data_IF_736797875233
#
_entry.id   IF_736797875233
#
_cell.length_a   1.000
_cell.length_b   1.000
_cell.length_c   1.000
_cell.angle_alpha   90.00
_cell.angle_beta   90.00
_cell.angle_gamma   90.00
#
_symmetry.space_group_name_H-M   'P 1'
#
loop_
_entity.id
_entity.type
_entity.pdbx_description
1 polymer ?
#
# COMPACT_ATOMS: atom_id res chain seq x y z
N UNK A 1 9.91 6.45 1.52
CA UNK A 1 9.86 4.85 2.56
C UNK A 1 9.15 3.89 2.08
N UNK A 2 8.02 4.01 1.38
CA UNK A 2 7.78 2.74 1.22
C UNK A 2 8.08 1.67 -0.27
N UNK A 3 9.46 3.11 -1.13
CA UNK A 3 9.77 2.26 -2.11
C UNK A 3 11.12 0.68 -1.24
N UNK A 4 11.55 1.14 -0.46
CA UNK A 4 12.45 0.66 0.80
C UNK A 4 12.03 -0.40 1.28
N UNK A 5 10.55 -0.22 1.80
CA UNK A 5 9.67 -1.34 2.68
C UNK A 5 8.99 -2.19 1.84
N UNK A 6 8.74 -1.85 0.37
CA UNK A 6 8.20 -3.35 -0.84
C UNK A 6 8.91 -3.06 -1.75
N UNK A 7 9.32 -2.23 -2.63
CA UNK A 7 9.67 -2.06 -3.61
C UNK A 7 8.88 -1.32 -4.29
N UNK A 8 9.41 -1.05 -5.96
CA UNK A 8 8.91 -0.06 -6.70
C UNK A 8 7.58 -0.55 -7.43
N UNK A 9 7.41 -1.72 -7.39
CA UNK A 9 6.37 -2.54 -7.80
C UNK A 9 6.21 -2.56 -10.09
N UNK A 10 7.25 -2.35 -10.43
CA UNK A 10 7.35 -2.24 -11.64
C UNK A 10 8.17 -3.47 -12.10
N UNK A 11 8.83 -4.67 -11.05
CA UNK A 11 9.39 -5.61 -11.40
C UNK A 11 8.50 -6.78 -11.80
N UNK A 12 8.20 -7.73 -13.10
CA UNK A 12 7.45 -8.30 -13.09
C UNK A 12 7.46 -9.85 -11.95
N UNK A 13 8.66 -9.85 -12.08
CA UNK A 13 9.02 -11.34 -10.98
C UNK A 13 8.35 -11.06 -9.58
N UNK A 14 7.88 -9.85 -8.98
CA UNK A 14 7.09 -9.19 -7.84
C UNK A 14 5.89 -9.01 -7.38
N UNK A 15 5.12 -10.04 -8.27
CA UNK A 15 3.85 -10.19 -8.22
C UNK A 15 3.13 -11.36 -8.10
N UNK A 16 2.17 -11.39 -7.47
CA UNK A 16 1.22 -12.71 -7.56
C UNK A 16 0.11 -12.34 -8.24
N UNK A 17 -0.52 -13.58 -9.21
CA UNK A 17 -1.67 -13.85 -9.74
C UNK A 17 -1.31 -12.50 -10.74
N UNK A 18 -0.43 -11.86 -11.45
CA UNK A 18 0.00 -10.77 -12.14
C UNK A 18 -0.03 -9.29 -11.66
N UNK A 19 -0.67 -9.38 -9.87
CA UNK A 19 -0.94 -8.21 -8.98
C UNK A 19 0.46 -7.62 -8.50
N UNK A 20 0.83 -6.83 -8.63
CA UNK A 20 1.83 -6.34 -7.99
C UNK A 20 1.93 -5.48 -6.66
N UNK A 21 2.74 -5.37 -5.39
CA UNK A 21 2.46 -4.79 -4.14
C UNK A 21 3.57 -3.83 -3.93
N UNK A 22 4.17 -3.21 -5.01
CA UNK A 22 5.35 -1.78 -4.76
C UNK A 22 4.16 -0.81 -5.27
N UNK A 23 4.97 0.32 -4.70
CA UNK A 23 4.43 1.96 -4.91
C UNK A 23 3.53 2.25 -6.05
N UNK A 24 3.88 1.42 -6.98
CA UNK A 24 3.13 1.37 -8.44
C UNK A 24 1.73 0.92 -7.92
N UNK A 25 1.28 -0.33 -7.92
CA UNK A 25 -0.24 -0.53 -7.31
C UNK A 25 -0.69 0.56 -5.95
N UNK A 26 -0.33 1.03 -5.01
CA UNK A 26 -0.94 1.32 -4.24
C UNK A 26 -0.61 2.96 -4.91
N UNK A 27 0.04 4.05 -5.97
CA UNK A 27 -0.63 4.74 -6.45
C UNK A 27 -1.84 4.72 -7.42
N UNK A 28 -1.68 3.75 -8.39
CA UNK A 28 -3.09 3.03 -9.03
C UNK A 28 -4.09 2.87 -8.21
N UNK A 29 -4.22 2.53 -7.06
CA UNK A 29 -5.30 2.52 -6.51
C UNK A 29 -5.70 3.32 -5.42
N UNK A 30 -4.70 4.42 -5.50
CA UNK A 30 -5.26 5.81 -4.59
C UNK A 30 -6.36 6.39 -5.35
N UNK A 31 -7.78 6.60 -4.12
CA UNK A 31 -8.42 7.81 -4.44
C UNK A 31 -7.81 9.13 -4.78
N UNK A 32 -7.97 9.67 -6.02
CA UNK A 32 -7.78 10.59 -6.59
C UNK A 32 -7.97 12.26 -6.55
N UNK A 33 -9.50 11.79 -6.22
CA UNK A 33 -10.36 13.03 -5.34
C UNK A 33 -10.26 13.40 -3.73
N UNK A 34 -9.61 14.35 -3.83
CA UNK A 34 -9.01 15.22 -2.81
C UNK A 34 -9.89 15.94 -2.37
N UNK A 35 -10.75 16.58 -1.15
CA UNK A 35 -11.49 17.32 -0.60
C UNK A 35 -10.73 17.96 0.45
N UNK A 36 -10.61 19.84 0.45
CA UNK A 36 -10.33 20.20 1.46
C UNK A 36 -10.19 21.81 1.22
N UNK A 37 -10.22 22.36 2.30
CA UNK A 37 -10.11 24.32 1.67
C UNK A 37 -8.89 24.93 2.46
N UNK A 38 -7.89 23.90 2.57
CA UNK A 38 -6.87 24.31 2.87
C UNK A 38 -5.66 22.96 2.24
N UNK A 39 -4.02 23.41 2.35
CA UNK A 39 -3.28 22.37 2.46
C UNK A 39 -3.07 21.11 3.10
N UNK A 40 -3.46 21.78 4.33
CA UNK A 40 -2.98 20.91 5.10
C UNK A 40 -4.30 19.48 5.29
N UNK A 41 -5.22 19.98 4.92
CA UNK A 41 -6.99 19.23 4.98
C UNK A 41 -6.64 18.21 3.38
N UNK A 42 -6.06 19.00 2.30
CA UNK A 42 -5.48 18.64 1.00
C UNK A 42 -4.30 17.20 1.49
N UNK A 43 -3.24 17.67 1.96
CA UNK A 43 -2.33 16.63 2.76
C UNK A 43 -2.89 15.79 3.51
N UNK A 44 -3.64 15.61 4.51
CA UNK A 44 -4.25 15.03 5.25
C UNK A 44 -5.46 13.46 4.22
N UNK A 45 -5.74 14.36 3.33
CA UNK A 45 -6.69 13.37 2.92
C UNK A 45 -6.12 12.47 1.55
N UNK A 46 -5.01 12.85 1.00
CA UNK A 46 -3.57 12.10 0.42
C UNK A 46 -3.28 11.20 0.75
N UNK A 47 -2.74 11.96 2.37
CA UNK A 47 -1.78 10.54 3.38
C UNK A 47 -3.31 9.24 3.45
N UNK A 48 -4.18 9.91 3.68
CA UNK A 48 -5.25 8.87 4.49
C UNK A 48 -5.17 7.57 3.06
N UNK A 49 -5.33 8.71 1.93
CA UNK A 49 -5.76 7.16 0.61
C UNK A 49 -4.61 6.92 0.22
N UNK A 50 -3.15 6.91 0.63
CA UNK A 50 -1.94 6.08 0.61
C UNK A 50 -2.19 4.66 1.47
N UNK A 51 -2.47 5.63 2.73
CA UNK A 51 -2.46 4.61 3.99
C UNK A 51 -3.76 3.36 3.42
N UNK A 52 -4.73 3.67 3.52
CA UNK A 52 -5.69 2.63 2.64
C UNK A 52 -5.72 2.15 1.62
N UNK A 53 -5.12 2.51 0.89
CA UNK A 53 -4.63 1.80 -0.60
C UNK A 53 -3.25 0.84 -0.33
N UNK A 54 -2.17 1.55 0.56
CA UNK A 54 -0.99 0.51 0.77
C UNK A 54 -1.41 -0.69 2.18
N UNK A 55 -2.63 -0.32 2.42
CA UNK A 55 -2.84 -1.52 3.70
C UNK A 55 -4.05 -2.59 2.65
N UNK A 56 -4.51 -2.12 1.54
CA UNK A 56 -5.47 -3.12 0.59
C UNK A 56 -4.26 -3.77 -0.58
N UNK A 57 -3.23 -3.47 -0.76
CA UNK A 57 -2.38 -3.85 -1.95
C UNK A 57 -1.66 -5.18 -1.10
N UNK A 58 -0.65 -4.59 0.55
CA UNK A 58 -0.51 -5.62 0.99
C UNK A 58 -1.47 -6.67 1.64
N UNK A 59 -3.21 -6.45 1.46
CA UNK A 59 -3.51 -7.17 2.28
C UNK A 59 -3.61 -8.21 0.88
N UNK A 60 -4.56 -8.07 -0.04
CA UNK A 60 -4.13 -8.75 -1.30
C UNK A 60 -3.12 -9.61 -1.79
N UNK A 61 -1.95 -9.04 -1.67
CA UNK A 61 -0.47 -9.88 -1.99
C UNK A 61 -0.70 -11.13 -1.05
N UNK A 62 -0.94 -10.89 0.16
CA UNK A 62 -1.33 -12.14 1.39
C UNK A 62 -2.14 -13.32 0.81
N UNK A 63 -3.60 -12.39 0.46
CA UNK A 63 -4.76 -13.42 -0.41
C UNK A 63 -4.05 -14.05 -1.40
N UNK A 64 -3.37 -13.56 -2.29
CA UNK A 64 -2.71 -13.67 -3.14
C UNK A 64 -1.42 -14.91 -3.44
N UNK A 65 -1.02 -14.84 -2.19
CA UNK A 65 0.61 -15.91 -1.86
C UNK A 65 0.30 -17.47 -1.88
N UNK A 66 1.01 -18.24 -1.86
CA UNK A 66 0.70 -19.31 -1.56
C UNK A 66 0.60 -19.36 0.05
N UNK A 67 -0.17 -20.16 0.43
CA UNK A 67 -0.17 -20.34 1.95
C UNK A 67 0.95 -21.02 2.87
N UNK A 68 1.53 -21.47 1.90
CA UNK A 68 2.98 -22.60 2.62
C UNK A 68 3.87 -21.44 2.93
N UNK A 69 3.85 -19.76 1.85
CA UNK A 69 4.86 -18.97 2.24
C UNK A 69 4.80 -18.40 3.78
N UNK A 70 3.28 -18.38 4.25
CA UNK A 70 2.98 -18.05 5.51
C UNK A 70 3.14 -16.34 5.24
N UNK A 71 2.99 -15.67 4.88
CA UNK A 71 3.22 -14.03 4.42
C UNK A 71 2.04 -13.56 5.64
N UNK A 72 1.46 -14.08 5.73
CA UNK A 72 -0.31 -13.55 6.52
C UNK A 72 0.73 -12.98 8.67
N UNK A 73 1.84 -14.09 8.45
CA UNK A 73 1.87 -13.29 9.85
C UNK A 73 2.80 -12.25 9.92
N UNK A 74 2.66 -11.64 8.75
CA UNK A 74 3.56 -10.36 8.97
C UNK A 74 2.48 -9.09 8.66
N UNK A 75 1.63 -9.37 7.92
CA UNK A 75 0.59 -8.22 7.47
C UNK A 75 0.19 -7.43 8.88
N UNK A 76 0.10 -7.99 10.17
CA UNK A 76 -0.18 -6.62 11.34
C UNK A 76 0.97 -6.08 11.19
N UNK A 77 2.01 -6.44 11.04
CA UNK A 77 3.48 -5.59 10.99
C UNK A 77 3.09 -4.24 10.12
N UNK A 78 3.04 -5.08 8.96
CA UNK A 78 3.22 -3.91 7.44
C UNK A 78 1.78 -3.62 7.91
N UNK A 79 0.41 -3.54 7.97
CA UNK A 79 -0.15 -2.25 8.65
C UNK A 79 -0.46 -1.30 9.52
N UNK A 80 0.51 -1.39 10.65
CA UNK A 80 1.44 -1.14 11.68
C UNK A 80 2.15 0.27 11.14
N UNK A 81 3.28 -0.31 10.24
CA UNK A 81 4.14 0.21 9.51
C UNK A 81 3.66 1.33 8.34
N UNK A 82 2.68 1.24 7.82
CA UNK A 82 1.72 1.54 6.35
C UNK A 82 0.86 2.92 7.57
N UNK A 83 0.49 2.52 8.61
CA UNK A 83 -0.11 3.53 9.97
C UNK A 83 0.43 4.74 10.41
N UNK A 84 2.25 4.71 10.32
CA UNK A 84 2.90 5.96 10.37
C UNK A 84 2.92 6.99 9.31
N UNK A 85 2.52 6.49 8.19
CA UNK A 85 2.07 8.01 7.23
C UNK A 85 0.87 8.73 7.60
N UNK A 86 1.08 9.42 8.33
CA UNK A 86 0.51 10.59 9.09
C UNK A 86 0.65 12.07 9.06
N UNK A 87 -0.33 13.12 9.15
CA UNK A 87 0.08 14.17 8.60
C UNK A 87 1.53 14.57 10.04
#
# INVERSE_FOLDING_TARGET
DYVNFKGEGINVTERYNNQGWGLMQVLENMDLTFAGNSKAEIDTAILASFRRSATQVLTDRVNNADPAKGESRWLPGWKNRIETYRP
#
